data_IF_125938713413
#
_entry.id   IF_125938713413
#
_cell.length_a   1.000
_cell.length_b   1.000
_cell.length_c   1.000
_cell.angle_alpha   90.00
_cell.angle_beta   90.00
_cell.angle_gamma   90.00
#
_symmetry.space_group_name_H-M   'P 1'
#
loop_
_entity.id
_entity.type
_entity.pdbx_description
1 polymer ?
#
# COMPACT_ATOMS: atom_id res chain seq x y z
N UNK A 1 37.69 -14.39 43.44
CA UNK A 1 37.78 -12.61 43.76
C UNK A 1 36.80 -12.68 42.86
N UNK A 2 35.63 -12.36 43.55
CA UNK A 2 35.11 -11.54 44.55
C UNK A 2 34.14 -10.85 43.53
N UNK A 3 32.95 -11.27 43.00
CA UNK A 3 31.82 -10.60 42.94
C UNK A 3 31.24 -9.39 43.82
N UNK A 4 31.60 -8.24 43.64
CA UNK A 4 30.63 -7.13 44.92
C UNK A 4 29.75 -6.29 43.95
N UNK A 5 28.65 -5.68 44.27
CA UNK A 5 27.54 -5.06 43.47
C UNK A 5 27.81 -3.43 43.53
N UNK A 6 26.96 -3.10 42.60
CA UNK A 6 26.94 -1.37 42.58
C UNK A 6 25.83 -1.51 42.78
N UNK A 7 25.73 -0.74 44.18
CA UNK A 7 24.50 -0.01 44.83
C UNK A 7 23.10 0.64 43.89
N UNK A 8 22.19 0.82 43.64
CA UNK A 8 21.08 1.09 43.33
C UNK A 8 20.52 2.52 44.74
N UNK A 9 21.47 3.71 44.78
CA UNK A 9 20.54 4.41 45.87
C UNK A 9 20.33 6.09 45.05
N UNK A 10 19.37 6.74 45.32
CA UNK A 10 18.69 8.49 45.43
C UNK A 10 18.51 8.62 43.91
N UNK A 11 17.24 8.92 43.75
CA UNK A 11 16.49 10.25 43.84
C UNK A 11 14.83 9.25 43.48
N UNK A 12 14.08 9.35 45.16
CA UNK A 12 12.96 8.81 44.82
C UNK A 12 12.14 10.02 46.25
N UNK A 13 13.40 10.53 46.70
CA UNK A 13 12.26 11.59 47.79
C UNK A 13 12.23 13.23 47.50
N UNK A 14 11.20 13.32 46.12
CA UNK A 14 11.13 14.42 46.08
C UNK A 14 9.64 13.92 45.24
N UNK A 15 8.33 13.91 45.96
CA UNK A 15 7.67 14.70 45.87
C UNK A 15 6.22 14.15 47.00
N UNK A 16 6.21 14.16 48.18
CA UNK A 16 5.33 14.07 49.11
C UNK A 16 5.59 15.15 50.20
N UNK A 17 4.79 16.46 50.29
CA UNK A 17 4.55 16.66 51.03
C UNK A 17 3.57 17.86 50.95
N UNK A 18 2.21 18.02 51.30
CA UNK A 18 1.11 18.58 51.23
C UNK A 18 0.12 18.48 51.26
N UNK A 19 -0.25 17.76 52.94
CA UNK A 19 -1.51 17.51 53.09
C UNK A 19 -1.95 19.10 54.17
N UNK A 20 -3.12 19.28 53.94
CA UNK A 20 -3.74 20.19 54.52
C UNK A 20 -5.08 19.93 54.67
N UNK A 21 -5.94 19.27 55.37
CA UNK A 21 -7.62 18.86 55.47
C UNK A 21 -7.76 20.18 56.78
N UNK A 22 -9.06 20.89 56.08
CA UNK A 22 -10.45 20.47 56.28
C UNK A 22 -11.77 21.22 55.95
N UNK A 23 -12.70 20.54 55.79
CA UNK A 23 -13.69 20.32 56.55
C UNK A 23 -15.12 19.39 55.99
N UNK A 24 -15.56 18.69 56.21
CA UNK A 24 -16.45 17.81 55.71
C UNK A 24 -17.62 18.39 55.36
N UNK A 25 -18.56 17.63 54.09
CA UNK A 25 -19.85 18.28 53.88
C UNK A 25 -19.79 16.98 52.72
N UNK A 26 -21.56 17.11 51.77
CA UNK A 26 -22.08 15.31 52.07
C UNK A 26 -22.50 15.13 50.99
N UNK A 27 -22.58 13.30 50.82
CA UNK A 27 -22.83 12.81 50.22
C UNK A 27 -23.49 13.47 48.76
N UNK A 28 -22.91 13.07 48.01
CA UNK A 28 -23.17 13.24 46.57
C UNK A 28 -22.34 12.40 45.22
N UNK A 29 -22.07 11.50 45.82
CA UNK A 29 -21.42 10.76 44.53
C UNK A 29 -22.59 10.31 43.27
N UNK A 30 -22.87 11.46 42.39
CA UNK A 30 -23.37 10.99 41.25
C UNK A 30 -21.76 10.41 40.21
N UNK A 31 -21.47 9.25 40.54
CA UNK A 31 -21.40 9.09 39.31
C UNK A 31 -22.01 9.73 38.17
N UNK A 32 -21.69 10.21 37.51
CA UNK A 32 -22.09 10.83 36.29
C UNK A 32 -21.33 9.57 35.45
N UNK A 33 -21.78 8.48 34.97
CA UNK A 33 -21.86 7.91 34.23
C UNK A 33 -21.49 8.19 32.81
N UNK A 34 -19.93 8.23 32.85
CA UNK A 34 -19.35 8.96 31.39
C UNK A 34 -19.87 7.82 30.52
N UNK A 35 -21.37 8.13 29.84
CA UNK A 35 -21.73 6.98 28.52
C UNK A 35 -20.60 7.44 27.09
N UNK A 36 -19.35 6.14 27.46
CA UNK A 36 -18.48 5.96 26.44
C UNK A 36 -19.52 5.60 25.25
N UNK A 37 -20.36 6.71 25.02
CA UNK A 37 -20.65 6.68 23.12
C UNK A 37 -19.81 5.30 22.70
N UNK A 38 -20.20 4.38 22.26
CA UNK A 38 -19.59 3.59 21.71
C UNK A 38 -19.07 4.53 19.98
N UNK A 39 -18.03 4.00 19.44
CA UNK A 39 -17.40 4.97 18.59
C UNK A 39 -18.61 4.56 17.39
N UNK A 40 -18.53 5.88 17.02
CA UNK A 40 -19.10 5.34 15.30
C UNK A 40 -19.20 3.70 14.59
N UNK A 41 -19.90 2.94 14.32
CA UNK A 41 -19.52 1.84 13.67
C UNK A 41 -19.07 2.22 12.04
N UNK A 42 -18.09 1.94 12.08
CA UNK A 42 -17.24 2.04 10.77
C UNK A 42 -17.28 1.49 9.37
N UNK A 43 -17.78 1.66 8.61
CA UNK A 43 -17.26 0.48 7.23
C UNK A 43 -16.18 0.36 7.26
N UNK A 44 -15.59 -1.28 6.59
CA UNK A 44 -14.49 -1.68 6.54
C UNK A 44 -13.75 -0.40 5.67
N UNK A 45 -14.27 -0.06 4.81
CA UNK A 45 -13.25 1.03 4.38
C UNK A 45 -13.01 2.56 4.75
N UNK A 46 -13.85 2.55 5.03
CA UNK A 46 -13.59 3.95 6.46
C UNK A 46 -12.70 3.71 7.78
N UNK A 47 -12.65 2.71 8.17
CA UNK A 47 -11.16 1.88 9.06
C UNK A 47 -10.14 2.08 8.07
N UNK A 48 -9.76 1.19 7.19
CA UNK A 48 -8.37 1.50 6.15
C UNK A 48 -8.61 3.03 5.85
N UNK A 49 -9.40 3.45 5.66
CA UNK A 49 -8.55 5.37 4.98
C UNK A 49 -7.89 6.08 6.40
N UNK A 50 -9.11 5.78 7.47
CA UNK A 50 -7.96 6.45 8.95
C UNK A 50 -6.74 6.25 8.89
N UNK A 51 -6.32 5.20 8.22
CA UNK A 51 -4.57 4.61 8.23
C UNK A 51 -3.78 6.05 7.30
N UNK A 52 -4.85 6.99 6.50
CA UNK A 52 -4.20 7.62 5.58
C UNK A 52 -4.71 8.98 5.06
N UNK A 53 -4.78 9.67 6.20
CA UNK A 53 -5.16 10.74 6.83
C UNK A 53 -4.97 12.05 6.59
N UNK A 54 -3.67 12.01 5.61
CA UNK A 54 -3.46 13.46 4.72
C UNK A 54 -3.49 12.52 3.21
N UNK A 55 -3.45 11.39 2.56
CA UNK A 55 -2.83 10.77 1.22
C UNK A 55 -4.79 10.36 0.52
N UNK A 56 -5.48 10.06 1.68
CA UNK A 56 -7.18 10.24 0.67
C UNK A 56 -7.25 11.33 0.57
N UNK A 57 -7.59 12.63 1.43
CA UNK A 57 -8.07 13.76 0.64
C UNK A 57 -7.40 14.28 -0.55
N UNK A 58 -6.03 13.67 -0.54
CA UNK A 58 -4.98 14.55 -1.92
C UNK A 58 -4.77 13.26 -2.97
N UNK A 59 -5.66 12.35 -2.48
CA UNK A 59 -5.91 11.55 -3.81
C UNK A 59 -7.65 11.51 -4.65
N UNK A 60 -8.40 12.02 -3.37
CA UNK A 60 -10.39 12.74 -3.40
C UNK A 60 -9.96 13.77 -4.15
N UNK A 61 -9.03 14.84 -4.12
CA UNK A 61 -9.04 16.56 -4.43
C UNK A 61 -8.51 16.06 -5.99
N UNK A 62 -7.53 14.90 -6.21
CA UNK A 62 -7.12 15.02 -7.72
C UNK A 62 -7.82 14.48 -8.38
N UNK A 63 -8.61 13.30 -8.22
CA UNK A 63 -9.91 12.48 -8.79
C UNK A 63 -11.15 13.43 -8.87
N UNK A 64 -11.24 14.45 -7.92
CA UNK A 64 -12.09 15.66 -8.21
C UNK A 64 -11.90 16.35 -9.33
N UNK A 65 -10.67 16.90 -9.50
CA UNK A 65 -10.58 18.11 -9.94
C UNK A 65 -10.64 17.31 -11.75
N UNK A 66 -10.51 15.77 -11.86
CA UNK A 66 -10.04 15.19 -12.73
C UNK A 66 -11.68 15.18 -13.33
N UNK A 67 -12.38 14.56 -12.85
CA UNK A 67 -13.65 13.94 -13.14
C UNK A 67 -14.43 15.52 -13.60
N UNK A 68 -14.11 16.84 -12.52
CA UNK A 68 -14.78 17.65 -13.01
C UNK A 68 -14.42 18.56 -14.76
N UNK A 69 -12.96 17.61 -15.21
CA UNK A 69 -12.40 18.18 -16.42
C UNK A 69 -12.99 17.16 -17.27
N UNK A 70 -13.47 16.11 -16.81
CA UNK A 70 -13.85 14.96 -18.13
C UNK A 70 -15.14 14.20 -17.92
N UNK A 71 -16.31 14.38 -16.56
CA UNK A 71 -16.99 13.91 -16.33
C UNK A 71 -16.97 12.71 -15.78
N UNK A 72 -16.08 11.84 -15.57
CA UNK A 72 -15.86 10.53 -14.70
C UNK A 72 -16.37 10.16 -13.75
N UNK A 73 -16.39 9.53 -13.14
CA UNK A 73 -16.57 8.68 -11.75
C UNK A 73 -15.82 8.38 -11.16
N UNK A 74 -14.30 8.95 -10.89
CA UNK A 74 -12.92 8.15 -10.37
C UNK A 74 -13.72 8.47 -8.41
N UNK A 75 -13.27 9.64 -8.58
CA UNK A 75 -14.14 10.38 -6.72
C UNK A 75 -14.98 9.08 -6.26
N UNK A 76 -16.11 9.15 -7.26
CA UNK A 76 -17.23 8.33 -6.49
C UNK A 76 -16.57 6.73 -6.57
N UNK A 77 -16.08 6.16 -7.21
CA UNK A 77 -15.33 4.83 -6.87
C UNK A 77 -14.35 5.04 -5.81
N UNK A 78 -13.65 5.83 -5.90
CA UNK A 78 -12.86 5.62 -4.86
C UNK A 78 -13.56 5.76 -3.07
N UNK A 79 -14.20 6.71 -3.05
CA UNK A 79 -14.81 7.01 -2.19
C UNK A 79 -15.78 5.69 -1.63
N UNK A 80 -16.23 4.68 -2.62
CA UNK A 80 -16.93 3.50 -2.44
C UNK A 80 -15.83 2.07 -2.31
N UNK A 81 -14.21 2.46 -2.54
CA UNK A 81 -13.15 1.46 -2.50
C UNK A 81 -13.44 0.66 -1.30
N UNK A 82 -13.62 -0.55 -0.94
CA UNK A 82 -13.95 -1.34 0.45
C UNK A 82 -14.58 -1.13 1.69
N UNK A 83 -15.67 -0.48 1.02
CA UNK A 83 -17.41 -0.03 1.60
C UNK A 83 -17.77 -1.34 1.79
N UNK A 84 -17.86 -2.18 0.86
CA UNK A 84 -18.62 -3.62 0.96
C UNK A 84 -17.73 -4.77 1.05
N UNK A 85 -17.81 -5.55 2.24
CA UNK A 85 -16.64 -6.11 2.79
C UNK A 85 -17.67 -7.44 3.69
N UNK A 86 -16.78 -8.19 3.92
CA UNK A 86 -17.20 -9.95 3.99
C UNK A 86 -16.53 -10.76 4.57
N UNK A 87 -16.85 -11.25 5.92
CA UNK A 87 -15.99 -12.45 6.21
C UNK A 87 -16.61 -13.62 5.21
N UNK A 88 -15.40 -14.03 4.96
CA UNK A 88 -15.36 -15.49 4.38
C UNK A 88 -14.58 -16.58 5.21
N UNK A 89 -15.21 -17.80 4.87
CA UNK A 89 -14.12 -19.24 5.51
C UNK A 89 -13.79 -20.11 4.67
N UNK A 90 -12.59 -20.40 4.35
CA UNK A 90 -12.03 -21.36 3.69
C UNK A 90 -12.98 -23.04 4.16
N UNK A 91 -13.17 -23.59 2.67
CA UNK A 91 -14.16 -24.60 2.96
C UNK A 91 -13.15 -25.57 3.79
N UNK A 92 -12.07 -26.21 2.98
CA UNK A 92 -11.18 -26.86 3.23
C UNK A 92 -10.32 -26.75 5.03
N UNK A 93 -9.43 -25.71 4.77
CA UNK A 93 -8.69 -25.06 5.66
C UNK A 93 -9.28 -24.34 6.86
N UNK A 94 -10.27 -24.18 6.98
CA UNK A 94 -11.26 -23.21 7.49
C UNK A 94 -10.53 -22.22 8.13
N UNK A 95 -9.80 -21.58 7.40
CA UNK A 95 -9.38 -19.97 7.82
C UNK A 95 -10.39 -19.10 7.37
N UNK A 96 -9.92 -17.57 8.22
CA UNK A 96 -11.19 -16.55 8.10
C UNK A 96 -10.21 -15.57 7.37
N UNK A 97 -10.88 -15.08 6.36
CA UNK A 97 -10.55 -13.75 5.66
C UNK A 97 -11.29 -12.45 5.36
N UNK A 98 -11.35 -11.74 5.25
CA UNK A 98 -12.33 -10.09 4.83
C UNK A 98 -12.22 -10.11 3.38
N UNK A 99 -12.98 -10.28 2.63
CA UNK A 99 -12.90 -9.62 0.92
C UNK A 99 -13.77 -8.73 0.79
N UNK A 100 -13.33 -7.71 -0.11
CA UNK A 100 -14.18 -6.58 -0.60
C UNK A 100 -13.95 -5.75 -1.61
N UNK A 101 -15.04 -4.91 -1.91
CA UNK A 101 -15.14 -4.13 -3.36
C UNK A 101 -13.66 -3.48 -3.23
N UNK A 102 -13.02 -3.70 -4.41
CA UNK A 102 -12.11 -2.48 -4.85
C UNK A 102 -12.17 -1.81 -6.12
N UNK A 103 -11.57 -0.39 -5.82
CA UNK A 103 -11.75 0.88 -7.28
C UNK A 103 -10.72 0.65 -8.10
N UNK A 104 -9.65 -0.45 -8.18
CA UNK A 104 -8.96 0.02 -8.86
C UNK A 104 -8.00 1.08 -9.21
N UNK A 105 -8.37 2.09 -8.87
CA UNK A 105 -7.68 3.43 -9.35
C UNK A 105 -6.26 3.23 -8.55
N UNK A 106 -5.32 3.41 -9.69
CA UNK A 106 -3.93 3.33 -9.24
C UNK A 106 -3.55 4.29 -8.45
N UNK A 107 -4.07 5.84 -7.90
CA UNK A 107 -3.55 6.44 -7.11
C UNK A 107 -4.37 6.40 -4.99
N UNK A 108 -5.40 5.01 -5.36
CA UNK A 108 -5.91 4.52 -3.86
C UNK A 108 -5.02 4.12 -3.14
N UNK A 109 -5.00 4.70 -1.84
CA UNK A 109 -4.34 4.42 -1.19
C UNK A 109 -4.15 2.42 -0.43
N UNK A 110 -5.27 2.48 -0.40
CA UNK A 110 -5.91 1.36 0.06
C UNK A 110 -6.02 0.10 -1.05
N UNK A 111 -6.04 -0.09 -2.07
CA UNK A 111 -5.71 -0.49 -3.21
C UNK A 111 -3.95 -0.72 -3.80
N UNK A 112 -3.01 0.35 -3.65
CA UNK A 112 -1.90 0.66 -3.91
C UNK A 112 -1.20 -0.23 -2.66
N UNK A 113 -1.41 -0.36 -1.18
CA UNK A 113 -0.99 -1.26 -0.34
C UNK A 113 -1.69 -2.63 -0.61
N UNK A 114 -2.13 -2.73 -0.79
CA UNK A 114 -2.96 -4.48 -0.92
C UNK A 114 -1.88 -4.78 -2.64
N UNK A 115 -1.76 -3.93 -3.14
CA UNK A 115 -0.92 -4.49 -4.38
C UNK A 115 0.44 -4.52 -4.06
N UNK A 116 0.76 -4.01 -3.12
CA UNK A 116 2.49 -3.92 -2.46
C UNK A 116 2.88 -5.21 -1.78
N UNK A 117 1.40 -5.62 -0.98
CA UNK A 117 1.89 -6.86 -0.10
C UNK A 117 2.24 -7.96 -1.23
N UNK A 118 1.64 -7.80 -2.16
CA UNK A 118 1.14 -8.98 -3.34
C UNK A 118 2.89 -9.01 -3.66
N UNK A 119 3.19 -8.06 -4.18
CA UNK A 119 4.42 -8.04 -5.30
C UNK A 119 5.26 -8.09 -4.20
N UNK A 120 5.66 -7.68 -2.96
CA UNK A 120 6.62 -8.10 -2.21
C UNK A 120 7.12 -9.53 -2.05
N UNK A 121 5.68 -10.36 -2.21
CA UNK A 121 5.92 -11.68 -1.97
C UNK A 121 7.13 -11.78 -3.34
N UNK A 122 6.21 -11.77 -4.74
CA UNK A 122 6.78 -12.67 -5.80
C UNK A 122 8.15 -11.45 -6.19
N UNK A 123 8.29 -10.62 -5.47
CA UNK A 123 9.89 -10.13 -5.30
C UNK A 123 10.45 -10.92 -4.89
N UNK A 124 9.99 -10.93 -3.72
CA UNK A 124 11.24 -11.84 -2.31
C UNK A 124 11.80 -13.47 -3.47
N UNK A 125 10.81 -13.70 -3.76
CA UNK A 125 11.08 -15.20 -4.61
C UNK A 125 12.16 -15.32 -5.76
N UNK A 126 11.95 -14.04 -6.56
CA UNK A 126 12.63 -14.49 -7.34
C UNK A 126 14.31 -13.64 -7.07
N UNK A 127 14.15 -13.21 -5.99
CA UNK A 127 15.44 -11.97 -5.35
C UNK A 127 16.55 -13.37 -5.24
N UNK A 128 15.74 -13.94 -4.36
CA UNK A 128 16.39 -15.47 -3.44
C UNK A 128 17.14 -16.10 -4.39
N UNK A 129 16.76 -16.18 -5.93
CA UNK A 129 17.66 -16.80 -7.19
C UNK A 129 18.50 -16.07 -7.48
N UNK A 130 18.84 -14.74 -7.08
CA UNK A 130 19.71 -13.69 -7.90
C UNK A 130 21.30 -14.34 -7.34
N UNK A 131 22.06 -14.11 -8.45
CA UNK A 131 23.67 -14.64 -8.14
C UNK A 131 23.89 -13.26 -7.59
N UNK A 132 23.46 -12.06 -7.99
CA UNK A 132 24.13 -11.22 -7.26
C UNK A 132 23.59 -9.43 -7.54
N UNK A 133 22.13 -9.53 -6.32
CA UNK A 133 21.47 -8.57 -6.88
C UNK A 133 21.77 -7.19 -6.46
N UNK A 134 21.76 -6.21 -7.09
CA UNK A 134 21.79 -4.70 -6.78
C UNK A 134 20.48 -4.00 -6.76
N UNK A 135 20.93 -2.71 -6.70
CA UNK A 135 20.07 -1.45 -6.49
C UNK A 135 20.89 0.00 -7.34
N UNK A 136 19.73 -0.29 -8.42
CA UNK A 136 20.38 1.09 -9.43
C UNK A 136 19.31 2.11 -9.09
N UNK A 137 19.28 3.16 -9.13
CA UNK A 137 18.74 4.37 -9.50
C UNK A 137 19.19 5.47 -10.09
N UNK A 138 18.47 5.56 -11.27
CA UNK A 138 18.72 6.39 -12.69
C UNK A 138 17.91 7.91 -11.88
N UNK A 139 18.54 9.11 -11.83
CA UNK A 139 17.53 10.61 -11.66
C UNK A 139 17.92 11.19 -12.96
N UNK A 140 16.58 11.76 -13.22
CA UNK A 140 16.99 12.68 -14.04
C UNK A 140 17.33 13.89 -14.02
N UNK A 141 17.67 15.04 -14.80
CA UNK A 141 17.91 16.53 -13.75
C UNK A 141 16.74 17.18 -13.98
N UNK A 142 16.35 17.62 -12.88
CA UNK A 142 15.20 18.66 -13.49
C UNK A 142 15.19 19.40 -14.62
N UNK A 143 13.79 20.10 -15.31
CA UNK A 143 13.88 20.80 -15.79
C UNK A 143 12.47 21.41 -16.18
N UNK A 144 12.13 22.48 -17.09
CA UNK A 144 10.81 22.86 -16.79
C UNK A 144 9.77 22.93 -18.24
N UNK A 145 10.66 21.69 -18.65
CA UNK A 145 9.48 20.73 -19.78
C UNK A 145 8.74 19.83 -19.25
N UNK A 146 7.31 20.32 -20.10
CA UNK A 146 6.02 19.42 -19.35
C UNK A 146 6.43 18.02 -19.13
N UNK A 147 5.73 17.30 -18.14
CA UNK A 147 5.38 16.34 -16.90
C UNK A 147 5.89 15.15 -18.12
N UNK A 148 4.79 15.13 -19.08
CA UNK A 148 4.78 14.16 -20.13
C UNK A 148 6.22 13.68 -21.02
N UNK A 149 6.65 15.42 -21.19
CA UNK A 149 7.66 14.92 -22.31
C UNK A 149 9.36 14.77 -21.28
N UNK A 150 9.17 14.70 -19.51
CA UNK A 150 10.13 14.36 -19.09
C UNK A 150 9.68 13.17 -19.02
N UNK A 151 8.97 12.58 -18.33
CA UNK A 151 8.59 10.83 -18.34
C UNK A 151 8.84 10.34 -19.86
N UNK A 152 8.41 11.12 -20.94
CA UNK A 152 8.36 10.18 -21.93
C UNK A 152 10.69 10.01 -22.42
N UNK A 153 11.17 10.99 -22.07
CA UNK A 153 12.48 10.69 -22.36
C UNK A 153 13.41 9.76 -20.97
N UNK A 154 12.65 9.95 -20.09
CA UNK A 154 13.13 9.13 -19.21
C UNK A 154 13.12 7.79 -19.22
N UNK A 155 11.62 7.00 -19.85
CA UNK A 155 11.83 5.66 -19.87
C UNK A 155 12.27 5.54 -21.10
N UNK A 156 12.57 6.96 -22.52
CA UNK A 156 13.27 6.28 -23.50
C UNK A 156 14.84 6.07 -23.22
N UNK A 157 15.35 7.20 -22.42
CA UNK A 157 16.72 7.24 -22.14
C UNK A 157 17.14 5.60 -21.61
N UNK A 158 16.26 5.58 -20.71
CA UNK A 158 16.10 3.93 -19.55
C UNK A 158 16.46 2.74 -20.53
N UNK A 159 15.29 3.09 -21.48
CA UNK A 159 15.23 1.54 -22.64
C UNK A 159 16.44 1.31 -23.17
N UNK A 160 17.19 2.80 -23.72
CA UNK A 160 18.24 2.58 -24.38
C UNK A 160 19.74 2.05 -23.23
N UNK A 161 19.54 2.57 -22.27
CA UNK A 161 20.68 1.89 -21.57
C UNK A 161 20.87 0.42 -20.91
N UNK A 162 19.05 0.28 -20.79
CA UNK A 162 19.46 -0.98 -20.41
C UNK A 162 19.37 -2.23 -21.52
N UNK A 163 19.24 -1.54 -23.00
CA UNK A 163 19.48 -2.44 -24.31
C UNK A 163 20.64 -2.30 -24.83
N UNK A 164 21.81 -1.30 -24.52
CA UNK A 164 23.19 -1.09 -24.76
C UNK A 164 24.04 -2.67 -24.33
N UNK A 165 24.67 -3.05 -25.25
CA UNK A 165 25.93 -4.13 -25.38
C UNK A 165 26.04 -4.30 -23.90
N UNK A 166 26.98 -3.25 -23.46
CA UNK A 166 28.20 -3.06 -22.37
C UNK A 166 26.54 -3.29 -21.11
N UNK A 167 25.81 -2.79 -21.35
CA UNK A 167 24.50 -3.37 -20.15
C UNK A 167 24.06 -4.82 -19.97
N UNK A 168 23.60 -4.84 -21.24
CA UNK A 168 23.14 -6.21 -21.52
C UNK A 168 23.98 -7.65 -21.31
N UNK A 169 25.17 -7.36 -21.55
CA UNK A 169 26.51 -8.19 -21.47
C UNK A 169 26.37 -8.68 -19.82
N UNK A 170 25.97 -7.86 -18.72
CA UNK A 170 26.61 -7.97 -17.32
C UNK A 170 24.90 -8.10 -16.62
N UNK A 171 23.54 -7.57 -17.47
CA UNK A 171 22.57 -8.02 -16.76
C UNK A 171 21.96 -8.92 -17.00
N UNK A 172 21.61 -10.24 -15.90
CA UNK A 172 20.80 -11.43 -16.54
C UNK A 172 19.34 -11.19 -16.50
N UNK A 173 18.74 -10.36 -15.26
CA UNK A 173 17.45 -10.10 -15.31
C UNK A 173 16.92 -8.68 -14.43
N UNK A 174 16.15 -7.87 -14.05
CA UNK A 174 15.74 -6.92 -13.29
C UNK A 174 14.34 -6.72 -13.13
N UNK A 175 14.15 -5.98 -12.31
CA UNK A 175 12.60 -5.30 -12.15
C UNK A 175 13.06 -3.93 -11.55
N UNK A 176 12.17 -2.73 -12.51
CA UNK A 176 12.47 -1.65 -12.69
C UNK A 176 10.74 -1.16 -11.91
N UNK A 177 10.96 0.04 -11.36
CA UNK A 177 9.67 0.69 -11.09
C UNK A 177 10.21 2.26 -10.79
N UNK A 178 8.82 3.27 -11.36
CA UNK A 178 9.10 4.77 -11.51
C UNK A 178 8.58 5.05 -10.10
N UNK A 179 9.32 6.36 -9.79
CA UNK A 179 9.33 7.21 -8.77
C UNK A 179 9.55 8.54 -9.20
N UNK A 180 8.82 9.96 -8.34
CA UNK A 180 8.94 11.01 -9.09
C UNK A 180 8.84 11.73 -7.31
N UNK A 181 9.97 12.38 -7.31
CA UNK A 181 9.56 13.25 -6.25
C UNK A 181 9.67 14.91 -6.49
N UNK A 182 9.14 16.12 -5.80
CA UNK A 182 8.96 17.23 -6.15
C UNK A 182 9.93 17.95 -5.17
N UNK A 183 10.97 18.74 -5.72
CA UNK A 183 11.47 19.75 -5.53
C UNK A 183 11.06 20.71 -4.07
N UNK A 184 10.81 21.10 -3.18
CA UNK A 184 10.39 22.07 -2.64
C UNK A 184 10.92 23.33 -2.59
N UNK A 185 12.17 23.73 -3.06
CA UNK A 185 12.75 25.26 -3.57
C UNK A 185 12.76 25.30 -4.71
N UNK A 186 12.68 24.98 -5.58
CA UNK A 186 12.61 24.90 -7.28
C UNK A 186 11.38 24.29 -7.73
N UNK A 187 10.24 23.87 -7.19
CA UNK A 187 8.95 23.57 -7.38
C UNK A 187 9.21 22.43 -8.78
N UNK A 188 9.70 22.11 -8.72
CA UNK A 188 10.15 20.94 -10.14
C UNK A 188 9.99 19.23 -9.98
N UNK A 189 9.51 18.70 -10.58
CA UNK A 189 9.56 17.52 -10.39
C UNK A 189 11.24 16.59 -11.11
N UNK A 190 11.41 15.38 -10.07
CA UNK A 190 12.18 14.66 -10.34
C UNK A 190 12.01 13.35 -10.55
N UNK A 191 12.07 13.06 -11.92
CA UNK A 191 12.02 11.63 -12.32
C UNK A 191 13.17 10.62 -11.46
N UNK A 192 12.79 9.52 -11.11
CA UNK A 192 13.69 8.37 -10.90
C UNK A 192 13.20 6.98 -11.59
N UNK A 193 14.07 5.91 -12.10
CA UNK A 193 13.75 4.75 -12.52
C UNK A 193 14.57 4.11 -11.28
N UNK A 194 14.39 2.88 -10.72
CA UNK A 194 14.54 2.18 -9.60
C UNK A 194 14.54 1.09 -10.15
N UNK A 195 15.65 -0.06 -10.24
CA UNK A 195 15.77 -0.98 -10.69
C UNK A 195 16.57 -2.21 -9.87
N UNK A 196 15.65 -2.96 -9.50
CA UNK A 196 16.59 -4.28 -8.53
C UNK A 196 16.98 -5.19 -9.93
N UNK A 197 18.31 -5.33 -10.00
CA UNK A 197 19.14 -6.22 -11.03
C UNK A 197 19.53 -7.32 -10.25
N UNK A 198 19.57 -8.47 -11.34
CA UNK A 198 20.71 -9.59 -10.98
C UNK A 198 21.59 -9.20 -11.87
N UNK A 199 22.91 -8.77 -11.67
CA UNK A 199 24.02 -8.36 -12.73
C UNK A 199 25.49 -8.81 -12.21
N UNK A 200 26.20 -8.43 -12.63
CA UNK A 200 28.07 -8.67 -12.26
C UNK A 200 28.31 -7.00 -11.90
N UNK A 201 29.44 -7.39 -11.20
CA UNK A 201 29.86 -6.08 -11.52
C UNK A 201 29.25 -4.84 -12.70
N UNK A 202 29.24 -3.62 -12.01
CA UNK A 202 28.97 -3.03 -12.90
C UNK A 202 29.41 -1.27 -12.11
N UNK A 203 30.75 -1.07 -13.00
CA UNK A 203 31.35 0.56 -12.40
C UNK A 203 30.06 1.51 -12.69
N UNK A 204 29.89 2.49 -11.59
CA UNK A 204 29.31 3.40 -11.59
C UNK A 204 29.60 5.02 -12.55
N UNK A 205 31.03 4.87 -12.63
CA UNK A 205 31.23 5.84 -13.95
C UNK A 205 30.65 5.08 -15.06
N UNK A 206 30.96 3.93 -15.72
CA UNK A 206 30.42 3.02 -17.26
C UNK A 206 28.83 3.73 -16.99
N UNK A 207 27.90 3.53 -15.80
CA UNK A 207 26.37 3.85 -16.05
C UNK A 207 26.33 5.01 -16.21
N UNK A 208 27.14 5.74 -15.34
CA UNK A 208 26.92 7.39 -15.24
C UNK A 208 27.30 8.19 -16.52
N UNK A 209 28.21 7.51 -17.44
CA UNK A 209 28.43 8.67 -18.44
C UNK A 209 27.45 7.75 -20.10
N UNK A 210 27.18 6.60 -19.68
CA UNK A 210 25.77 6.16 -20.45
C UNK A 210 24.68 7.12 -19.99
N UNK A 211 24.12 7.21 -18.86
CA UNK A 211 22.69 7.76 -18.37
C UNK A 211 23.24 9.17 -19.14
N UNK A 212 24.02 9.92 -19.16
CA UNK A 212 24.32 11.28 -19.40
C UNK A 212 24.33 11.00 -21.13
N UNK A 213 24.59 10.46 -21.23
CA UNK A 213 24.52 10.28 -23.10
C UNK A 213 23.30 10.32 -23.15
N UNK A 214 22.27 9.48 -22.98
CA UNK A 214 20.93 8.89 -23.09
C UNK A 214 20.35 9.56 -22.40
N UNK A 215 20.38 10.61 -21.89
CA UNK A 215 19.13 11.57 -20.76
C UNK A 215 19.69 12.93 -20.53
N UNK A 216 20.34 13.57 -21.46
CA UNK A 216 20.67 15.30 -21.51
C UNK A 216 21.73 15.54 -20.60
N UNK A 217 22.89 14.45 -20.41
CA UNK A 217 23.81 15.17 -20.04
C UNK A 217 23.71 15.00 -18.27
N UNK A 218 22.22 14.15 -18.20
CA UNK A 218 22.22 13.57 -16.57
C UNK A 218 23.30 12.30 -15.97
N UNK A 219 24.44 12.32 -14.99
CA UNK A 219 25.13 11.72 -14.71
C UNK A 219 24.67 11.26 -12.87
N UNK A 220 23.82 11.18 -12.97
CA UNK A 220 23.13 11.30 -11.45
C UNK A 220 22.29 9.90 -11.31
N UNK A 221 23.54 9.12 -11.00
CA UNK A 221 23.18 7.57 -11.17
C UNK A 221 23.63 7.24 -9.65
N UNK A 222 22.68 6.08 -8.91
CA UNK A 222 23.31 5.19 -7.86
C UNK A 222 23.28 4.06 -8.02
N UNK A 223 24.32 2.96 -7.57
CA UNK A 223 24.54 1.73 -7.64
C UNK A 223 24.83 1.17 -6.61
N UNK A 224 24.08 0.46 -6.23
CA UNK A 224 24.74 -0.30 -4.67
C UNK A 224 23.94 -1.95 -4.79
N UNK A 225 25.00 -2.21 -3.56
CA UNK A 225 24.55 -3.93 -3.87
C UNK A 225 23.24 -3.71 -2.78
N UNK A 226 22.04 -4.77 -3.22
CA UNK A 226 20.77 -4.72 -2.88
C UNK A 226 21.32 -5.27 -1.64
N UNK A 227 21.04 -5.49 0.04
CA UNK A 227 19.95 -5.62 1.36
C UNK A 227 19.83 -6.78 1.13
N UNK A 228 19.01 -7.64 2.45
CA UNK A 228 17.86 -8.72 2.53
C UNK A 228 17.21 -8.77 1.21
N UNK A 229 16.56 -10.23 0.94
CA UNK A 229 15.02 -10.33 -0.17
C UNK A 229 14.10 -9.40 0.73
N UNK A 230 13.78 -9.26 1.72
CA UNK A 230 12.92 -8.62 2.56
C UNK A 230 12.96 -6.97 2.35
N UNK A 231 14.35 -6.80 2.36
CA UNK A 231 14.62 -5.02 2.25
C UNK A 231 14.18 -4.80 0.89
N UNK A 232 14.51 -5.68 -0.06
CA UNK A 232 14.33 -5.54 -1.77
C UNK A 232 12.67 -5.32 -1.86
N UNK A 233 11.89 -6.60 -1.47
CA UNK A 233 10.59 -6.65 -1.41
C UNK A 233 10.17 -4.90 -1.24
N UNK A 234 10.40 -4.66 0.07
CA UNK A 234 9.64 -3.76 0.53
C UNK A 234 10.09 -2.82 -0.15
N UNK A 235 11.20 -2.39 -0.60
CA UNK A 235 11.52 -0.92 -1.72
C UNK A 235 10.58 -1.25 -2.88
N UNK A 236 10.40 -2.77 -3.23
CA UNK A 236 9.62 -2.04 -4.49
C UNK A 236 7.96 -1.97 -4.21
N UNK A 237 7.32 -2.98 -3.06
CA UNK A 237 6.23 -2.52 -2.60
C UNK A 237 6.19 -0.84 -2.73
N UNK A 238 6.63 -0.12 -2.09
CA UNK A 238 6.19 1.13 -1.79
C UNK A 238 6.08 1.81 -3.32
N UNK A 239 6.48 1.57 -4.48
CA UNK A 239 6.62 2.34 -5.40
C UNK A 239 6.46 1.51 -6.75
N UNK A 240 5.94 0.16 -6.82
CA UNK A 240 5.90 -0.17 -8.00
C UNK A 240 4.12 -0.02 -7.91
N UNK A 241 3.50 0.05 -6.87
CA UNK A 241 1.98 0.43 -7.05
C UNK A 241 1.46 1.90 -6.98
N UNK A 242 2.30 2.92 -6.57
CA UNK A 242 1.90 4.14 -6.74
C UNK A 242 3.42 4.57 -6.81
N UNK A 243 3.75 5.96 -7.55
CA UNK A 243 4.75 6.19 -8.10
C UNK A 243 5.42 6.85 -6.74
N UNK A 244 4.41 7.57 -6.24
CA UNK A 244 4.51 8.80 -4.80
C UNK A 244 3.63 8.62 -4.07
N UNK A 245 3.86 9.52 -3.15
CA UNK A 245 1.88 10.14 -2.57
C UNK A 245 1.71 11.83 -2.91
N UNK A 246 0.82 11.37 -3.44
CA UNK A 246 -0.26 12.71 -3.23
C UNK A 246 -0.05 13.73 -2.62
N UNK A 247 -0.18 13.56 -1.08
CA UNK A 247 0.00 14.32 -0.27
C UNK A 247 0.90 15.54 0.22
N UNK A 248 2.33 15.00 -0.59
CA UNK A 248 3.29 15.58 -1.02
C UNK A 248 3.44 16.87 -2.01
N UNK A 249 2.24 16.49 -2.75
CA UNK A 249 1.86 17.26 -3.88
C UNK A 249 1.35 18.74 -3.66
N UNK A 250 1.93 19.75 -3.83
CA UNK A 250 0.75 21.47 -4.10
C UNK A 250 -0.66 20.52 -5.05
N UNK A 251 -1.81 21.42 -4.52
CA UNK A 251 -2.98 20.89 -4.89
C UNK A 251 -3.46 21.42 -6.43
N UNK A 252 -2.30 22.23 -6.77
CA UNK A 252 -2.63 22.70 -7.83
C UNK A 252 -1.95 22.11 -9.10
N UNK A 253 -0.84 21.45 -8.57
CA UNK A 253 -0.03 20.43 -9.43
C UNK A 253 -0.35 18.50 -9.28
N UNK A 254 -1.26 18.39 -8.61
CA UNK A 254 -1.78 17.11 -8.86
C UNK A 254 -2.17 16.48 -9.88
N UNK A 255 -3.04 17.35 -10.22
CA UNK A 255 -3.77 17.16 -11.27
C UNK A 255 -3.02 16.22 -12.56
N UNK A 256 -2.31 17.47 -13.26
CA UNK A 256 -1.48 17.62 -14.15
C UNK A 256 -0.20 16.09 -13.72
N UNK A 257 -0.02 15.59 -12.45
CA UNK A 257 1.13 14.47 -12.23
C UNK A 257 -0.16 13.46 -12.39
N UNK A 258 -1.25 13.57 -11.90
CA UNK A 258 -2.33 12.11 -12.32
C UNK A 258 -2.48 11.94 -13.79
N UNK A 259 -2.19 12.95 -14.33
CA UNK A 259 -3.02 12.94 -15.59
C UNK A 259 -1.86 12.22 -16.34
N UNK A 260 -0.51 13.06 -16.08
CA UNK A 260 0.64 12.65 -16.97
C UNK A 260 1.28 11.15 -16.44
N UNK A 261 0.66 10.48 -15.64
CA UNK A 261 0.74 8.88 -14.95
C UNK A 261 0.08 8.26 -15.65
N UNK A 262 -1.10 8.73 -15.74
CA UNK A 262 -2.63 8.15 -16.68
C UNK A 262 -2.01 7.01 -17.92
N UNK A 263 -2.57 5.56 -17.66
CA UNK A 263 -2.01 4.96 -19.21
C UNK A 263 -0.96 4.37 -18.85
N UNK A 264 0.14 4.69 -17.91
CA UNK A 264 1.89 4.56 -18.43
C UNK A 264 2.17 3.13 -17.49
N UNK A 265 2.99 2.16 -17.56
CA UNK A 265 3.23 1.70 -16.90
C UNK A 265 4.63 2.20 -16.14
N UNK A 266 4.04 1.79 -14.80
CA UNK A 266 5.51 2.15 -13.37
C UNK A 266 6.14 1.06 -12.98
N UNK A 267 5.84 -0.24 -13.32
CA UNK A 267 6.55 -1.45 -13.29
C UNK A 267 6.66 -2.10 -13.88
N UNK A 268 7.25 -2.86 -14.25
CA UNK A 268 8.07 -4.41 -15.37
C UNK A 268 8.68 -4.91 -14.71
N UNK A 269 9.04 -6.37 -15.05
CA UNK A 269 10.14 -7.09 -15.08
C UNK A 269 10.80 -8.03 -16.80
N UNK A 270 11.51 -7.90 -16.52
CA UNK A 270 12.54 -8.00 -17.67
C UNK A 270 13.82 -9.57 -17.90
N UNK A 271 13.95 -10.27 -18.24
CA UNK A 271 14.67 -11.45 -18.73
C UNK A 271 14.28 -12.14 -18.29
N UNK A 272 15.62 -12.97 -16.86
CA UNK A 272 15.13 -13.60 -15.67
C UNK A 272 14.01 -13.77 -15.06
N UNK A 273 14.01 -12.00 -14.95
CA UNK A 273 12.60 -11.73 -13.95
C UNK A 273 11.41 -11.52 -14.90
N UNK A 274 11.58 -12.18 -15.94
CA UNK A 274 9.90 -12.87 -16.42
C UNK A 274 9.29 -12.93 -16.10
N UNK A 275 9.55 -14.11 -15.09
CA UNK A 275 8.61 -15.34 -14.34
C UNK A 275 8.22 -14.31 -12.98
N UNK A 276 8.28 -13.14 -12.65
CA UNK A 276 7.69 -12.72 -11.27
C UNK A 276 6.14 -12.38 -12.46
N UNK A 277 5.59 -12.70 -11.60
CA UNK A 277 4.17 -11.92 -11.84
C UNK A 277 4.12 -10.61 -10.62
N UNK A 278 4.11 -9.36 -11.54
CA UNK A 278 4.09 -8.15 -10.83
C UNK A 278 2.26 -8.14 -11.38
N UNK A 279 1.44 -8.85 -11.44
CA UNK A 279 0.22 -8.73 -11.24
C UNK A 279 -0.83 -9.90 -10.39
N UNK A 280 -1.39 -10.06 -9.28
CA UNK A 280 -2.24 -10.57 -8.66
C UNK A 280 -2.91 -11.71 -9.71
N UNK A 281 -2.60 -12.99 -9.62
CA UNK A 281 -3.72 -14.09 -10.34
C UNK A 281 -4.61 -14.03 -10.21
N UNK A 282 -5.68 -13.68 -11.63
CA UNK A 282 -7.16 -14.39 -11.04
C UNK A 282 -7.32 -15.56 -9.95
N UNK A 283 -8.60 -15.13 -9.02
CA UNK A 283 -9.22 -16.41 -8.19
C UNK A 283 -9.73 -17.74 -8.67
N UNK A 284 -8.81 -18.67 -8.41
CA UNK A 284 -8.95 -20.02 -8.89
C UNK A 284 -9.56 -20.77 -7.62
N UNK A 285 -9.72 -20.45 -6.84
CA UNK A 285 -10.53 -20.74 -5.45
C UNK A 285 -11.77 -20.25 -5.10
N UNK A 286 -12.67 -19.78 -6.35
CA UNK A 286 -13.58 -18.65 -5.71
C UNK A 286 -14.60 -19.59 -4.71
N UNK A 287 -15.05 -20.89 -5.17
CA UNK A 287 -16.01 -21.67 -4.69
C UNK A 287 -15.52 -22.51 -3.37
N UNK A 288 -13.97 -22.31 -3.40
CA UNK A 288 -13.45 -22.86 -1.82
C UNK A 288 -13.92 -21.76 -0.34
N UNK A 289 -14.68 -20.81 -0.93
CA UNK A 289 -15.00 -19.55 -0.19
C UNK A 289 -16.25 -19.57 0.35
N UNK A 290 -16.90 -19.72 1.54
CA UNK A 290 -18.09 -19.79 2.06
C UNK A 290 -17.95 -18.90 2.27
N UNK A 291 -19.63 -17.60 2.37
CA UNK A 291 -20.25 -16.49 3.31
C UNK A 291 -20.13 -16.52 5.08
N UNK A 292 -19.53 -15.87 5.51
CA UNK A 292 -19.86 -16.40 7.24
C UNK A 292 -21.18 -14.93 7.29
N UNK A 293 -21.26 -13.82 7.06
CA UNK A 293 -21.74 -12.69 7.69
C UNK A 293 -20.61 -10.84 6.50
N UNK A 294 -21.63 -10.24 6.52
CA UNK A 294 -20.75 -8.97 6.18
C UNK A 294 -19.95 -8.47 7.02
N UNK A 295 -19.39 -7.55 6.84
CA UNK A 295 -18.39 -7.15 7.74
C UNK A 295 -19.18 -6.03 9.14
N UNK A 296 -19.92 -5.41 8.59
CA UNK A 296 -20.67 -4.38 9.55
C UNK A 296 -21.43 -5.63 10.50
N UNK A 297 -22.16 -6.28 9.85
CA UNK A 297 -22.90 -7.76 11.05
C UNK A 297 -22.11 -8.65 11.89
N UNK A 298 -21.01 -8.74 11.56
CA UNK A 298 -19.98 -9.09 12.32
C UNK A 298 -19.72 -8.59 13.43
N UNK A 299 -18.95 -7.26 12.98
CA UNK A 299 -18.40 -6.77 13.92
C UNK A 299 -19.64 -5.85 14.67
N UNK A 300 -20.55 -5.33 14.65
CA UNK A 300 -21.94 -5.29 15.27
C UNK A 300 -22.41 -6.57 16.34
N UNK A 301 -22.22 -7.85 15.99
CA UNK A 301 -22.60 -8.87 16.57
C UNK A 301 -21.07 -9.01 17.53
N UNK A 302 -20.26 -9.03 17.67
CA UNK A 302 -19.31 -9.21 18.09
C UNK A 302 -18.74 -9.01 19.75
N UNK A 303 -20.32 -7.71 19.89
CA UNK A 303 -20.03 -7.63 21.47
C UNK A 303 -20.86 -8.86 22.26
N UNK A 304 -21.83 -9.37 21.36
CA UNK A 304 -22.72 -10.09 22.18
C UNK A 304 -22.91 -12.17 21.75
N UNK A 305 -22.32 -11.90 20.40
CA UNK A 305 -22.41 -13.29 19.93
C UNK A 305 -21.09 -13.68 19.84
N UNK A 306 -20.67 -15.31 20.21
CA UNK A 306 -19.79 -15.69 20.09
C UNK A 306 -19.18 -16.37 19.05
N UNK A 307 -19.55 -16.71 18.03
CA UNK A 307 -19.49 -16.99 16.82
C UNK A 307 -18.44 -15.40 16.11
N UNK A 308 -19.40 -14.20 16.04
CA UNK A 308 -19.16 -13.31 15.56
C UNK A 308 -17.74 -12.99 16.32
N UNK A 309 -17.43 -13.40 17.73
CA UNK A 309 -16.49 -13.23 18.14
C UNK A 309 -15.20 -14.04 17.76
N UNK A 310 -15.33 -15.39 17.79
CA UNK A 310 -14.86 -16.22 17.35
C UNK A 310 -14.44 -15.99 15.88
N UNK A 311 -14.97 -15.43 14.59
CA UNK A 311 -14.97 -15.28 13.05
C UNK A 311 -13.62 -14.15 13.10
N UNK A 312 -14.12 -12.38 14.27
CA UNK A 312 -13.14 -11.33 14.15
C UNK A 312 -11.65 -12.14 14.70
N UNK A 313 -11.86 -12.99 15.82
CA UNK A 313 -10.55 -12.96 16.29
C UNK A 313 -9.22 -14.14 15.55
N UNK A 314 -10.43 -15.00 14.40
CA UNK A 314 -9.31 -15.89 13.80
C UNK A 314 -9.13 -15.18 12.36
N UNK A 315 -9.94 -14.19 12.02
CA UNK A 315 -9.22 -13.00 11.28
C UNK A 315 -8.12 -12.54 11.52
N UNK A 316 -8.23 -12.24 12.61
CA UNK A 316 -6.94 -11.18 13.27
C UNK A 316 -5.68 -11.91 13.61
N UNK A 317 -5.84 -13.20 14.13
CA UNK A 317 -4.52 -13.89 14.35
C UNK A 317 -4.10 -15.08 13.40
N UNK A 318 -4.63 -15.22 12.22
CA UNK A 318 -5.06 -16.28 11.00
C UNK A 318 -4.82 -17.79 11.87
N UNK A 319 -5.57 -17.99 13.13
CA UNK A 319 -6.40 -19.33 13.29
C UNK A 319 -7.49 -19.70 12.41
N UNK A 320 -7.70 -20.98 12.73
CA UNK A 320 -9.11 -21.32 12.48
C UNK A 320 -10.02 -21.38 12.65
N UNK A 321 -11.54 -21.27 11.93
CA UNK A 321 -12.41 -21.87 12.95
C UNK A 321 -13.33 -22.66 12.64
N UNK A 322 -14.48 -23.37 13.79
CA UNK A 322 -15.28 -24.32 12.87
C UNK A 322 -15.81 -24.81 12.03
N UNK A 323 -16.12 -25.99 11.19
CA UNK A 323 -16.70 -25.54 9.41
C UNK A 323 -17.81 -25.50 9.93
N UNK A 324 -18.51 -25.92 11.06
CA UNK A 324 -19.84 -25.25 11.14
C UNK A 324 -20.10 -23.87 11.90
N UNK A 325 -19.48 -23.40 11.81
CA UNK A 325 -19.25 -21.80 12.47
C UNK A 325 -20.32 -20.67 11.49
N UNK A 326 -21.39 -20.44 12.35
CA UNK A 326 -22.55 -19.53 11.31
C UNK A 326 -22.91 -18.22 12.78
N UNK A 327 -23.41 -17.29 11.81
CA UNK A 327 -23.68 -16.35 12.32
C UNK A 327 -25.12 -16.61 12.55
N UNK A 328 -25.79 -17.15 13.80
CA UNK A 328 -27.38 -16.84 13.70
C UNK A 328 -27.68 -15.63 12.95
N UNK A 329 -28.53 -15.54 11.87
CA UNK A 329 -29.30 -14.82 11.78
C UNK A 329 -30.90 -14.59 11.74
N UNK A 330 -31.10 -14.20 11.97
CA UNK A 330 -32.92 -14.02 11.92
C UNK A 330 -33.35 -13.33 10.56
N UNK A 331 -32.61 -12.92 9.60
CA UNK A 331 -32.57 -12.06 7.90
C UNK A 331 -31.60 -12.87 7.38
N UNK A 332 -31.90 -13.86 6.15
CA UNK A 332 -31.33 -14.03 5.21
C UNK A 332 -31.18 -13.14 4.45
N UNK A 333 -29.60 -12.72 4.42
CA UNK A 333 -29.18 -11.97 3.14
C UNK A 333 -28.92 -12.20 2.18
N UNK A 334 -29.44 -11.87 1.17
CA UNK A 334 -29.61 -11.96 -0.54
C UNK A 334 -28.22 -10.66 -0.71
N UNK A 335 -27.38 -11.56 -1.42
CA UNK A 335 -26.13 -10.54 -1.73
C UNK A 335 -27.05 -9.80 -3.21
N UNK A 336 -27.38 -8.34 -2.73
CA UNK A 336 -28.01 -7.77 -3.86
C UNK A 336 -27.05 -7.11 -4.38
N UNK A 337 -26.03 -7.40 -5.64
CA UNK A 337 -25.09 -6.56 -6.02
C UNK A 337 -25.15 -5.59 -6.34
N UNK A 338 -24.34 -4.43 -6.34
CA UNK A 338 -24.25 -3.33 -6.78
C UNK A 338 -23.20 -3.84 -8.06
N UNK A 339 -23.03 -4.47 -9.05
CA UNK A 339 -22.59 -4.45 -9.72
C UNK A 339 -21.88 -3.37 -10.61
N UNK A 340 -20.52 -3.18 -10.32
CA UNK A 340 -20.00 -1.95 -10.74
C UNK A 340 -19.62 -1.76 -12.08
N UNK A 341 -20.86 -1.15 -12.95
CA UNK A 341 -20.80 -0.81 -14.20
C UNK A 341 -19.82 0.23 -14.84
N UNK A 342 -18.66 -0.44 -15.45
CA UNK A 342 -17.66 0.69 -16.21
C UNK A 342 -18.81 1.91 -17.44
N UNK A 343 -18.25 2.85 -17.63
CA UNK A 343 -18.64 3.70 -19.08
C UNK A 343 -18.96 3.13 -20.44
N UNK A 344 -18.33 1.63 -20.38
CA UNK A 344 -18.54 0.29 -21.19
C UNK A 344 -19.33 -0.62 -20.95
N UNK A 345 -20.27 -0.56 -19.57
CA UNK A 345 -21.17 -1.59 -19.74
C UNK A 345 -21.27 -2.77 -19.29
N UNK A 346 -19.78 -2.87 -18.70
CA UNK A 346 -18.88 -4.05 -18.20
C UNK A 346 -19.39 -4.05 -17.05
N UNK A 347 -19.67 -5.29 -16.59
CA UNK A 347 -19.92 -5.84 -14.72
C UNK A 347 -18.50 -6.30 -14.31
N UNK A 348 -18.13 -5.65 -13.46
CA UNK A 348 -16.86 -5.89 -12.97
C UNK A 348 -17.62 -6.83 -11.31
N UNK A 349 -17.39 -8.02 -10.92
CA UNK A 349 -17.12 -8.47 -9.81
C UNK A 349 -15.48 -7.40 -9.14
N UNK A 350 -15.95 -6.79 -8.21
CA UNK A 350 -14.67 -5.76 -7.99
C UNK A 350 -14.10 -6.38 -6.48
N UNK A 351 -13.96 -8.16 -6.59
CA UNK A 351 -13.23 -8.39 -5.02
C UNK A 351 -12.13 -8.58 -5.42
N UNK A 352 -11.70 -7.80 -4.61
CA UNK A 352 -10.09 -7.79 -3.77
C UNK A 352 -10.18 -8.88 -3.01
N UNK A 353 -9.84 -10.24 -3.42
CA UNK A 353 -9.06 -10.95 -2.66
C UNK A 353 -7.87 -10.93 -1.73
N UNK A 354 -7.73 -9.60 -1.52
CA UNK A 354 -6.00 -9.45 -1.15
C UNK A 354 -6.10 -9.02 0.34
N UNK A 355 -5.59 -10.05 1.18
CA UNK A 355 -5.43 -9.97 2.74
C UNK A 355 -4.60 -8.77 2.72
N UNK A 356 -4.76 -7.56 3.90
CA UNK A 356 -5.23 -6.56 4.39
C UNK A 356 -3.24 -6.80 5.26
#
# INVERSE_FOLDING_TARGET
MSETPILLSRDLDKLIEKAAIPAPCPTSVHTEETLCTPPPQRTYGEELRSHFPKEWPATADAYSAWDSDDGGSRLVRLEQCRSFAWFMQHTELHTVKVMSSACHLRWCPLDAQALANYRSHSVADWYSTCKSAKLLTLTQCHSDEPLEDQRNRLYKSFAKLMRCKYMRSRIRGYIWFFQYTLNKQTKQFHFHIHALLDADFIPKAEISTRWAKYNQGSYIVNIKGCWSAASAANHVGRYATRPGTLSSIPLDRRLELVKSMHGRRIVGACRSAKSVSLSPPKATDKDMWRYLGSYEQVQRQRAYNDSAKAIVLAWKLGITVPADIHLEDEHSYEVDQPFLKDAQGNDYYSQSMFNT
#
